data_IF_957513112210
#
_entry.id   IF_957513112210
#
_cell.length_a   1.000
_cell.length_b   1.000
_cell.length_c   1.000
_cell.angle_alpha   90.00
_cell.angle_beta   90.00
_cell.angle_gamma   90.00
#
_symmetry.space_group_name_H-M   'P 1'
#
loop_
_entity.id
_entity.type
_entity.pdbx_description
1 polymer ?
#
# COMPACT_ATOMS: atom_id res chain seq x y z
N UNK A 1 17.93 2.38 19.64
CA UNK A 1 17.83 2.67 18.68
C UNK A 1 16.42 2.96 18.05
N UNK A 2 16.47 4.40 17.43
CA UNK A 2 15.38 4.67 16.82
C UNK A 2 14.45 3.83 15.78
N UNK A 3 13.78 3.54 15.53
CA UNK A 3 12.83 2.93 14.50
C UNK A 3 12.73 4.00 14.00
N UNK A 4 13.12 3.86 12.70
CA UNK A 4 13.29 4.83 11.56
C UNK A 4 11.76 4.83 11.00
N UNK A 5 11.05 6.20 10.98
CA UNK A 5 9.40 6.34 10.79
C UNK A 5 9.39 6.05 9.36
N UNK A 6 8.77 5.13 8.92
CA UNK A 6 7.94 5.06 7.24
C UNK A 6 7.73 5.52 6.73
N UNK A 7 7.70 5.93 5.54
CA UNK A 7 6.98 7.68 4.99
C UNK A 7 6.19 6.08 4.19
N UNK A 8 4.82 6.38 3.92
CA UNK A 8 3.86 5.25 3.52
C UNK A 8 2.68 6.06 2.44
N UNK A 9 2.39 5.54 1.52
CA UNK A 9 1.52 6.15 0.59
C UNK A 9 0.20 4.93 0.87
N UNK A 10 -1.21 5.82 1.10
CA UNK A 10 -2.73 5.21 1.38
C UNK A 10 -2.84 5.56 -0.17
N UNK A 11 -3.74 4.82 -0.76
CA UNK A 11 -4.22 5.01 -2.06
C UNK A 11 -5.56 3.70 -1.92
N UNK A 12 -6.84 4.98 -1.87
CA UNK A 12 -7.75 3.73 -1.58
C UNK A 12 -8.92 5.18 -2.03
N UNK A 13 -10.27 4.64 -3.03
CA UNK A 13 -11.22 6.01 -3.04
C UNK A 13 -11.88 6.43 -2.04
N UNK A 14 -12.18 5.49 -1.10
CA UNK A 14 -13.41 5.58 -0.31
C UNK A 14 -11.64 6.49 0.98
N UNK A 15 -12.55 7.39 1.42
CA UNK A 15 -11.81 8.53 2.75
C UNK A 15 -12.15 7.77 3.98
N UNK A 16 -13.26 6.98 4.22
CA UNK A 16 -13.52 6.10 5.64
C UNK A 16 -12.07 5.37 5.29
N UNK A 17 -11.80 4.36 4.30
CA UNK A 17 -10.72 3.43 4.11
C UNK A 17 -9.68 4.07 4.17
N UNK A 18 -9.27 5.04 3.73
CA UNK A 18 -8.12 6.28 4.13
C UNK A 18 -7.89 6.31 5.75
N UNK A 19 -8.74 6.66 6.21
CA UNK A 19 -8.76 7.32 7.65
C UNK A 19 -8.02 6.02 8.78
N UNK A 20 -9.06 4.87 8.28
CA UNK A 20 -8.86 4.02 8.63
C UNK A 20 -7.23 3.52 9.07
N UNK A 21 -6.94 3.37 8.06
CA UNK A 21 -5.76 2.55 7.57
C UNK A 21 -4.81 3.78 8.10
N UNK A 22 -4.66 5.20 8.10
CA UNK A 22 -3.96 5.92 8.48
C UNK A 22 -3.71 6.18 10.02
N UNK A 23 -4.85 5.84 10.53
CA UNK A 23 -4.93 5.87 12.02
C UNK A 23 -4.16 4.52 12.58
N UNK A 24 -4.61 3.40 12.01
CA UNK A 24 -3.98 2.61 12.26
C UNK A 24 -2.43 2.24 12.06
N UNK A 25 -1.85 2.78 10.64
CA UNK A 25 -0.61 3.42 10.49
C UNK A 25 0.21 4.51 11.65
N UNK A 26 -0.39 5.23 11.98
CA UNK A 26 -0.19 6.50 13.26
C UNK A 26 -0.20 5.40 14.51
N UNK A 27 -0.82 4.23 14.92
CA UNK A 27 -0.30 3.35 15.76
C UNK A 27 0.74 2.43 15.90
N UNK A 28 1.39 2.41 14.79
CA UNK A 28 2.61 1.48 14.44
C UNK A 28 3.53 2.60 14.26
N UNK A 29 3.70 4.00 14.65
CA UNK A 29 4.42 4.81 14.69
C UNK A 29 4.89 5.25 12.77
N UNK A 30 3.89 5.62 11.75
CA UNK A 30 4.45 5.81 10.56
C UNK A 30 4.11 7.37 11.03
N UNK A 31 5.09 8.49 10.17
CA UNK A 31 5.05 9.73 10.96
C UNK A 31 4.91 10.03 9.74
N UNK A 32 4.83 9.79 8.49
CA UNK A 32 5.05 10.49 7.40
C UNK A 32 3.70 9.82 6.50
N UNK A 33 2.38 10.38 6.08
CA UNK A 33 1.49 9.56 5.14
C UNK A 33 0.99 10.18 4.29
N UNK A 34 0.87 9.97 2.67
CA UNK A 34 0.51 10.52 1.71
C UNK A 34 -0.38 9.75 1.40
N UNK A 35 -1.69 10.69 0.53
CA UNK A 35 -2.80 10.30 0.57
C UNK A 35 -3.05 9.92 -1.30
N UNK A 36 -3.56 9.02 -1.86
CA UNK A 36 -3.92 9.18 -3.08
C UNK A 36 -5.51 8.75 -3.01
N UNK A 37 -6.65 9.04 -4.32
CA UNK A 37 -7.87 8.45 -4.12
C UNK A 37 -8.19 7.53 -5.78
N UNK A 38 -7.06 6.99 -6.05
CA UNK A 38 -6.79 6.60 -7.40
C UNK A 38 -5.30 6.06 -7.94
N UNK A 39 -5.79 5.21 -8.86
CA UNK A 39 -4.64 4.66 -9.34
C UNK A 39 -3.31 5.14 -9.71
N UNK A 40 -4.09 6.13 -10.49
CA UNK A 40 -2.78 7.83 -11.55
C UNK A 40 -2.16 8.11 -10.36
N UNK A 41 -2.76 8.78 -9.28
CA UNK A 41 -2.42 10.19 -8.64
C UNK A 41 -1.14 9.05 -7.58
N UNK A 42 -1.72 8.03 -7.25
CA UNK A 42 -0.26 7.10 -6.42
C UNK A 42 0.60 6.90 -7.18
N UNK A 43 0.61 6.65 -8.92
CA UNK A 43 1.81 6.25 -9.37
C UNK A 43 2.62 7.16 -9.45
N UNK A 44 1.99 8.74 -9.46
CA UNK A 44 2.70 9.69 -9.82
C UNK A 44 3.15 10.62 -8.21
N UNK A 45 2.19 10.12 -7.04
CA UNK A 45 3.03 10.64 -5.34
C UNK A 45 3.57 9.59 -5.75
N UNK A 46 3.75 8.10 -6.31
CA UNK A 46 5.21 7.68 -5.68
C UNK A 46 6.46 8.30 -6.43
N UNK A 47 6.32 8.39 -7.51
CA UNK A 47 7.44 8.81 -8.19
C UNK A 47 7.80 10.03 -7.83
N UNK A 48 7.17 11.05 -7.41
CA UNK A 48 7.80 12.43 -6.42
C UNK A 48 8.47 12.34 -5.14
N UNK A 49 7.42 11.35 -4.43
CA UNK A 49 7.40 10.96 -2.70
C UNK A 49 8.64 9.48 -2.53
N UNK A 50 8.57 8.58 -3.35
CA UNK A 50 9.44 7.34 -3.76
C UNK A 50 9.12 7.05 -1.57
N UNK A 51 7.95 6.61 -1.40
CA UNK A 51 7.55 6.17 -0.26
C UNK A 51 7.79 4.33 0.02
N UNK A 52 8.28 4.18 1.29
CA UNK A 52 8.79 2.72 1.80
C UNK A 52 8.20 1.80 1.32
N UNK A 53 6.75 1.87 1.68
CA UNK A 53 5.45 1.35 1.49
C UNK A 53 4.47 2.28 0.44
N UNK A 54 3.90 1.37 -0.09
CA UNK A 54 2.35 1.55 -0.93
C UNK A 54 1.27 0.73 -0.44
N UNK A 55 0.10 1.36 0.46
CA UNK A 55 -1.14 0.65 0.13
C UNK A 55 -1.65 0.93 -0.53
N UNK A 56 -2.37 -0.02 -1.67
CA UNK A 56 -3.21 -0.08 -2.91
C UNK A 56 -4.69 -0.80 -3.12
N UNK A 57 -5.57 0.08 -2.89
CA UNK A 57 -7.34 -0.66 -3.11
C UNK A 57 -7.11 -1.28 -4.45
N UNK A 58 -7.66 -1.97 -4.71
CA UNK A 58 -7.69 -3.20 -6.00
C UNK A 58 -9.04 -1.99 -7.01
N UNK A 59 -10.19 -1.90 -6.48
CA UNK A 59 -10.86 -1.45 -7.41
C UNK A 59 -10.88 -0.09 -7.49
N UNK A 60 -10.80 0.96 -8.19
CA UNK A 60 -10.58 1.92 -7.78
C UNK A 60 -11.15 2.46 -9.50
N UNK A 61 -11.63 4.01 -9.18
CA UNK A 61 -12.15 5.02 -10.83
C UNK A 61 -10.99 5.14 -11.48
N UNK A 62 -10.51 5.29 -12.63
CA UNK A 62 -9.33 6.28 -13.69
C UNK A 62 -8.86 4.82 -13.67
N UNK A 63 -8.02 4.51 -12.82
CA UNK A 63 -6.61 3.53 -12.97
C UNK A 63 -7.16 2.44 -11.48
N UNK A 64 -6.82 0.80 -11.93
CA UNK A 64 -7.42 0.07 -11.44
C UNK A 64 -5.54 -0.13 -10.69
N UNK A 65 -6.02 -0.88 -9.27
CA UNK A 65 -5.11 -0.49 -8.51
C UNK A 65 -3.55 -1.78 -8.84
N UNK A 66 -4.12 -2.69 -9.86
CA UNK A 66 -2.96 -3.49 -10.04
C UNK A 66 -2.42 -2.86 -11.43
N UNK A 67 -3.40 -2.32 -12.30
CA UNK A 67 -1.86 -1.81 -13.46
C UNK A 67 -0.97 -0.50 -12.63
N UNK A 68 -1.82 -0.02 -11.46
CA UNK A 68 -0.89 1.10 -10.92
C UNK A 68 0.41 0.32 -10.27
N UNK A 69 0.17 -0.87 -9.65
CA UNK A 69 1.06 -1.55 -8.91
C UNK A 69 2.10 -2.00 -10.61
N UNK A 70 1.82 -2.27 -11.63
CA UNK A 70 3.11 -2.84 -12.66
C UNK A 70 3.52 -1.39 -12.95
N UNK A 71 2.97 -0.61 -12.76
CA UNK A 71 3.64 1.14 -13.48
C UNK A 71 4.87 1.02 -12.33
N UNK A 72 4.15 0.90 -10.82
CA UNK A 72 4.92 1.34 -10.02
C UNK A 72 6.41 0.49 -10.20
N UNK A 73 6.43 -0.78 -10.30
CA UNK A 73 7.35 -1.93 -10.42
C UNK A 73 8.22 -1.64 -11.20
N UNK A 74 7.47 -0.96 -12.65
CA UNK A 74 8.31 -1.16 -14.18
C UNK A 74 9.11 0.46 -13.99
N UNK A 75 8.73 1.46 -13.08
CA UNK A 75 9.47 2.27 -12.21
C UNK A 75 10.86 2.15 -11.59
N UNK A 76 10.31 1.22 -10.84
CA UNK A 76 10.94 0.57 -9.18
C UNK A 76 10.48 -0.68 -9.11
N UNK A 77 11.96 -1.47 -9.39
CA UNK A 77 11.61 -2.91 -9.49
C UNK A 77 11.86 -3.29 -7.93
N UNK A 78 12.04 -2.37 -7.17
CA UNK A 78 12.36 -2.71 -5.16
C UNK A 78 10.97 -1.97 -4.84
N UNK A 79 9.70 -1.23 -5.72
CA UNK A 79 8.96 -0.84 -4.34
C UNK A 79 7.96 -2.05 -4.01
N UNK A 80 7.55 -1.41 -2.70
CA UNK A 80 6.92 -2.52 -1.91
C UNK A 80 5.80 -2.08 -2.02
N UNK A 81 4.67 -2.71 -2.74
CA UNK A 81 3.07 -2.45 -2.77
C UNK A 81 2.57 -3.44 -2.17
N UNK A 82 1.40 -2.98 -1.14
CA UNK A 82 1.22 -4.31 -0.55
C UNK A 82 -0.63 -3.66 -1.18
N UNK A 83 -1.08 -4.95 -1.34
CA UNK A 83 -2.70 -5.00 -2.22
C UNK A 83 -3.50 -5.13 -0.79
N UNK A 84 -4.36 -3.56 -0.69
CA UNK A 84 -5.24 -3.63 0.14
C UNK A 84 -6.50 -3.74 -0.01
N UNK A 85 -7.45 -5.09 0.18
CA UNK A 85 -8.90 -4.49 -0.98
C UNK A 85 -10.06 -5.38 -0.37
N UNK A 86 -11.11 -4.76 -0.47
CA UNK A 86 -12.57 -5.82 -0.01
C UNK A 86 -12.79 -7.04 -1.37
N UNK A 87 -12.05 -6.71 -2.27
CA UNK A 87 -12.35 -7.62 -3.51
C UNK A 87 -11.13 -8.77 -3.62
N UNK A 88 -10.83 -9.85 -2.70
CA UNK A 88 -9.92 -10.80 -2.52
C UNK A 88 -9.88 -12.19 -3.26
N UNK A 89 -10.63 -11.38 -4.61
CA UNK A 89 -11.03 -13.29 -5.26
C UNK A 89 -9.99 -13.98 -6.18
N UNK A 90 -9.93 -15.39 -5.75
CA UNK A 90 -8.43 -16.02 -6.46
C UNK A 90 -7.93 -15.43 -7.36
N UNK A 91 -8.29 -14.75 -8.64
CA UNK A 91 -8.30 -14.18 -9.59
C UNK A 91 -7.31 -12.19 -9.63
N UNK A 92 -8.24 -11.80 -8.53
CA UNK A 92 -7.35 -10.47 -8.50
C UNK A 92 -6.44 -10.83 -7.97
N UNK A 93 -6.16 -11.72 -6.80
CA UNK A 93 -4.79 -12.26 -6.48
C UNK A 93 -3.70 -12.62 -6.86
N UNK A 94 -4.30 -13.36 -7.72
CA UNK A 94 -3.37 -14.02 -8.91
C UNK A 94 -2.57 -13.00 -9.84
N UNK A 95 -3.41 -11.95 -10.56
CA UNK A 95 -3.39 -10.49 -11.12
C UNK A 95 -2.04 -9.94 -10.28
N UNK A 96 -2.26 -9.69 -8.68
CA UNK A 96 -1.62 -8.61 -8.19
C UNK A 96 -0.02 -9.57 -7.69
N UNK A 97 0.03 -10.39 -7.27
CA UNK A 97 1.32 -11.56 -8.13
C UNK A 97 1.88 -11.57 -8.72
N UNK A 98 1.69 -11.62 -9.94
CA UNK A 98 1.81 -11.47 -12.03
C UNK A 98 2.65 -10.06 -11.71
N UNK A 99 2.03 -8.74 -11.41
CA UNK A 99 2.20 -7.62 -11.18
C UNK A 99 3.54 -7.31 -10.40
N UNK A 100 3.50 -7.84 -9.29
CA UNK A 100 5.00 -7.80 -8.73
C UNK A 100 5.01 -7.32 -7.05
N UNK A 101 3.38 -7.37 -6.78
CA UNK A 101 3.04 -7.03 -5.52
C UNK A 101 3.87 -7.94 -4.38
N UNK A 102 4.11 -7.03 -3.36
CA UNK A 102 5.09 -7.52 -2.21
C UNK A 102 3.96 -8.11 -1.21
N UNK A 103 3.02 -7.67 -0.97
CA UNK A 103 1.92 -8.40 0.56
C UNK A 103 0.66 -8.39 -0.16
N UNK A 104 0.15 -8.98 0.61
CA UNK A 104 -1.61 -8.47 0.64
C UNK A 104 -2.62 -8.43 1.92
N UNK A 105 -3.06 -7.37 1.92
CA UNK A 105 -4.38 -7.35 3.20
C UNK A 105 -5.82 -7.42 2.49
N UNK A 106 -6.69 -8.03 3.50
CA UNK A 106 -8.19 -8.06 3.10
C UNK A 106 -8.75 -6.92 4.25
N UNK A 107 -9.83 -6.33 3.39
CA UNK A 107 -10.72 -5.56 4.52
C UNK A 107 -11.99 -6.31 4.81
N UNK A 108 -12.45 -6.18 5.93
CA UNK A 108 -11.43 -5.25 6.91
C UNK A 108 -10.69 -6.23 7.64
N UNK A 109 -9.96 -4.86 8.09
CA UNK A 109 -8.05 -5.12 9.01
C UNK A 109 -8.59 -4.89 10.02
N UNK A 110 -7.49 -5.81 11.27
CA UNK A 110 -7.77 -6.02 12.37
C UNK A 110 -6.10 -4.87 12.67
N UNK A 111 -6.02 -4.22 13.74
CA UNK A 111 -4.34 -3.27 13.97
C UNK A 111 -3.43 -4.32 14.27
N UNK A 112 -3.91 -5.57 14.43
CA UNK A 112 -2.41 -6.65 14.32
C UNK A 112 -1.98 -6.98 13.06
N UNK A 113 -2.63 -6.87 11.86
CA UNK A 113 -2.61 -7.02 10.59
C UNK A 113 -1.49 -6.20 9.94
N UNK A 114 -1.84 -5.02 10.36
CA UNK A 114 -1.43 -3.47 9.95
C UNK A 114 0.14 -3.83 10.32
N UNK A 115 0.24 -4.09 11.62
CA UNK A 115 1.32 -4.00 12.82
C UNK A 115 2.44 -5.07 12.40
N UNK A 116 1.66 -6.46 11.93
CA UNK A 116 2.55 -7.23 11.74
C UNK A 116 3.31 -7.09 10.30
N UNK A 117 2.42 -6.32 8.81
CA UNK A 117 3.44 -6.03 8.01
C UNK A 117 4.67 -4.56 8.28
N UNK A 118 3.92 -3.74 8.46
CA UNK A 118 4.83 -2.87 9.26
C UNK A 118 6.33 -3.27 9.61
N UNK A 119 6.24 -4.23 10.71
CA UNK A 119 6.97 -5.39 11.49
C UNK A 119 7.86 -5.95 10.43
N UNK A 120 7.60 -6.20 9.28
CA UNK A 120 7.73 -7.23 8.38
C UNK A 120 8.88 -6.34 7.47
N UNK A 121 8.19 -5.31 6.92
CA UNK A 121 9.44 -3.95 6.25
C UNK A 121 10.11 -3.40 7.14
N UNK A 122 10.21 -3.25 8.46
CA UNK A 122 11.42 -2.74 9.57
C UNK A 122 12.88 -3.64 9.31
N UNK A 123 12.30 -5.48 9.25
CA UNK A 123 12.78 -5.85 9.87
C UNK A 123 13.79 -6.46 8.15
N UNK A 124 12.93 -6.40 7.13
CA UNK A 124 13.91 -6.64 5.74
C UNK A 124 15.41 -6.06 5.40
N UNK A 125 15.37 -4.12 5.83
CA UNK A 125 15.96 -3.53 5.95
C UNK A 125 17.31 -3.47 7.01
N UNK A 126 17.21 -4.60 7.32
CA UNK A 126 18.88 -4.96 8.16
C UNK A 126 19.71 -6.42 7.03
#
# INVERSE_FOLDING_TARGET
MSKEALKVLVCDDSLLMRKKLKDSLGLCGCAEIIEATDGQRAVDLYKENKPDVVFMDIVMPVKDGIKAVEEIKAFDQKAKVVMASSSGTKEHLKRAIDAGAFEFIQKPWEQEQIDKIINNLRRKEK
#
